data_IF_417936020836
#
_entry.id   IF_417936020836
#
_cell.length_a   1.000
_cell.length_b   1.000
_cell.length_c   1.000
_cell.angle_alpha   90.00
_cell.angle_beta   90.00
_cell.angle_gamma   90.00
#
_symmetry.space_group_name_H-M   'P 1'
#
loop_
_entity.id
_entity.type
_entity.pdbx_description
1 polymer ?
#
# COMPACT_ATOMS: atom_id res chain seq x y z
N UNK A 1 -16.66 15.25 8.88
CA UNK A 1 -15.30 14.45 9.58
C UNK A 1 -16.13 12.84 8.70
N UNK A 2 -15.07 12.61 7.54
CA UNK A 2 -15.61 11.51 7.08
C UNK A 2 -14.73 10.32 7.71
N UNK A 3 -15.64 9.20 7.36
CA UNK A 3 -15.78 7.91 8.31
C UNK A 3 -14.35 7.99 7.68
N UNK A 4 -13.95 7.80 6.75
CA UNK A 4 -12.11 7.37 5.48
C UNK A 4 -11.14 8.28 6.36
N UNK A 5 -11.18 8.61 7.05
CA UNK A 5 -10.12 9.91 8.27
C UNK A 5 -10.82 9.08 9.89
N UNK A 6 -10.56 8.05 9.91
CA UNK A 6 -10.08 7.59 11.38
C UNK A 6 -8.88 7.15 11.17
N UNK A 7 -7.78 7.92 11.23
CA UNK A 7 -6.57 7.92 11.92
C UNK A 7 -6.60 6.75 13.15
N UNK A 8 -6.37 5.56 13.25
CA UNK A 8 -6.40 4.52 14.42
C UNK A 8 -4.92 4.82 14.44
N UNK A 9 -4.89 5.80 15.72
CA UNK A 9 -3.71 6.03 16.09
C UNK A 9 -3.63 5.18 17.24
N UNK A 10 -2.73 3.86 17.53
CA UNK A 10 -2.47 2.70 17.91
C UNK A 10 -1.59 3.43 18.60
N UNK A 11 -1.21 3.16 19.98
CA UNK A 11 -0.19 3.74 20.73
C UNK A 11 0.95 2.62 21.04
N UNK A 12 2.12 3.43 21.31
CA UNK A 12 3.66 2.08 21.55
C UNK A 12 3.15 0.76 22.05
N UNK A 13 2.22 1.01 23.77
CA UNK A 13 1.71 0.24 24.35
C UNK A 13 0.74 -0.83 23.59
N UNK A 14 0.34 -0.48 22.53
CA UNK A 14 -0.95 -1.55 21.72
C UNK A 14 -0.17 -2.33 20.90
N UNK A 15 1.12 -2.26 20.24
CA UNK A 15 1.80 -2.70 20.06
C UNK A 15 2.75 -4.17 20.49
N UNK A 16 2.94 -3.69 21.78
CA UNK A 16 3.84 -4.22 22.92
C UNK A 16 4.99 -5.09 22.09
N UNK A 17 5.52 -6.51 22.21
CA UNK A 17 6.60 -7.06 21.34
C UNK A 17 6.52 -6.48 20.08
N UNK A 18 5.14 -5.77 19.01
CA UNK A 18 5.98 -5.85 17.82
C UNK A 18 6.11 -4.53 17.79
N UNK A 19 6.16 -3.97 18.70
CA UNK A 19 6.60 -2.48 18.46
C UNK A 19 7.96 -2.17 18.16
N UNK A 20 9.19 -2.59 18.14
CA UNK A 20 10.35 -2.71 17.63
C UNK A 20 10.44 -2.65 16.37
N UNK A 21 9.69 -3.91 15.32
CA UNK A 21 9.63 -4.11 14.09
C UNK A 21 8.89 -2.81 13.31
N UNK A 22 7.85 -2.95 13.97
CA UNK A 22 6.92 -1.19 13.80
C UNK A 22 7.69 -0.26 13.24
N UNK A 23 8.69 0.06 13.60
CA UNK A 23 9.39 1.30 14.27
C UNK A 23 10.70 0.92 13.03
N UNK A 24 11.18 -0.38 12.84
CA UNK A 24 12.43 -0.26 12.27
C UNK A 24 12.10 -0.27 10.66
N UNK A 25 12.55 0.75 9.66
CA UNK A 25 12.54 1.03 8.36
C UNK A 25 12.88 0.49 7.83
N UNK A 26 13.34 -1.17 7.33
CA UNK A 26 14.43 -2.01 7.09
C UNK A 26 12.46 -2.82 6.86
N UNK A 27 11.79 -3.22 7.51
CA UNK A 27 10.75 -4.27 7.99
C UNK A 27 9.66 -4.01 7.07
N UNK A 28 9.39 -4.95 6.18
CA UNK A 28 7.84 -4.36 5.32
C UNK A 28 7.35 -5.43 5.66
N UNK A 29 7.41 -6.14 6.49
CA UNK A 29 5.60 -7.16 6.63
C UNK A 29 6.59 -7.64 8.24
N UNK A 30 4.98 -8.22 9.07
CA UNK A 30 5.57 -8.89 10.26
C UNK A 30 3.91 -9.73 10.65
N UNK A 31 4.73 -10.83 10.51
CA UNK A 31 3.39 -12.40 10.53
C UNK A 31 3.63 -12.91 11.55
N UNK A 32 2.57 -12.94 12.22
CA UNK A 32 2.30 -13.89 13.25
C UNK A 32 1.28 -15.18 12.87
N UNK A 33 1.83 -16.56 13.44
CA UNK A 33 0.85 -17.64 12.51
C UNK A 33 0.39 -18.42 13.33
N UNK A 34 0.07 -17.44 14.44
CA UNK A 34 -0.45 -18.78 15.78
C UNK A 34 0.24 -19.09 16.70
N UNK A 35 1.81 -19.63 16.59
CA UNK A 35 3.28 -19.83 16.95
C UNK A 35 4.17 -19.30 17.07
N UNK A 36 4.37 -18.61 15.47
CA UNK A 36 5.92 -18.17 15.72
C UNK A 36 5.56 -16.64 14.88
N UNK A 37 6.70 -16.06 15.32
CA UNK A 37 6.51 -14.42 14.57
C UNK A 37 7.94 -14.41 13.24
N UNK A 38 7.57 -14.34 12.34
CA UNK A 38 8.05 -14.19 11.16
C UNK A 38 8.00 -12.44 10.53
N UNK A 39 9.20 -12.37 10.60
CA UNK A 39 9.54 -10.96 9.40
C UNK A 39 9.64 -10.38 8.45
N UNK A 40 9.52 -9.92 7.06
CA UNK A 40 9.86 -9.51 5.85
C UNK A 40 10.99 -8.19 5.92
N UNK A 41 12.17 -8.57 6.15
CA UNK A 41 13.24 -7.09 6.39
C UNK A 41 13.89 -6.87 4.88
N UNK A 42 14.09 -5.45 4.55
CA UNK A 42 14.62 -5.26 3.25
C UNK A 42 16.69 -5.73 2.84
N UNK A 43 17.13 -5.74 4.02
CA UNK A 43 18.33 -5.50 4.43
C UNK A 43 18.52 -7.65 4.73
N UNK A 44 17.81 -8.08 5.94
CA UNK A 44 18.04 -9.15 6.18
C UNK A 44 17.04 -10.71 5.44
N UNK A 45 16.25 -10.12 4.81
CA UNK A 45 15.48 -10.80 3.94
C UNK A 45 14.61 -11.29 5.45
N UNK A 46 13.71 -12.79 5.26
CA UNK A 46 12.76 -12.79 5.68
C UNK A 46 13.31 -13.95 6.57
N UNK A 47 12.60 -13.59 7.81
CA UNK A 47 13.76 -14.36 9.30
C UNK A 47 12.47 -14.57 10.55
N UNK A 48 12.57 -15.89 10.74
CA UNK A 48 11.74 -15.91 12.46
C UNK A 48 12.21 -15.24 13.56
N UNK A 49 11.64 -14.47 14.05
CA UNK A 49 11.86 -13.45 15.16
C UNK A 49 12.28 -14.33 16.51
N UNK A 50 12.87 -14.11 17.61
CA UNK A 50 12.94 -14.85 18.89
C UNK A 50 12.03 -14.50 19.59
N UNK A 51 10.81 -13.10 19.55
CA UNK A 51 9.67 -13.07 20.40
C UNK A 51 8.77 -14.01 19.72
N UNK A 52 8.06 -14.21 21.37
CA UNK A 52 6.74 -15.30 20.84
C UNK A 52 5.47 -14.11 21.20
N UNK A 53 3.96 -14.25 20.76
CA UNK A 53 3.32 -13.24 20.98
C UNK A 53 2.50 -14.86 22.33
N UNK A 54 2.02 -13.86 23.21
CA UNK A 54 1.36 -14.98 23.78
C UNK A 54 0.03 -14.56 23.73
N UNK A 55 -0.80 -15.52 23.87
CA UNK A 55 -2.69 -15.53 23.60
C UNK A 55 -3.07 -14.74 23.84
N UNK A 56 -2.81 -14.18 25.27
CA UNK A 56 -3.93 -12.62 25.73
C UNK A 56 -3.43 -11.81 25.15
N UNK A 57 -2.20 -11.79 24.27
CA UNK A 57 -1.76 -10.35 23.78
C UNK A 57 -2.64 -10.49 22.37
N UNK A 58 -2.36 -11.62 21.68
CA UNK A 58 -2.43 -11.24 20.69
C UNK A 58 -4.51 -11.08 20.64
N UNK A 59 -5.30 -11.63 21.67
CA UNK A 59 -6.54 -11.69 21.40
C UNK A 59 -6.52 -9.84 21.85
N UNK A 60 -6.06 -9.61 22.43
CA UNK A 60 -6.29 -8.28 23.40
C UNK A 60 -6.38 -7.29 21.98
N UNK A 61 -4.75 -7.26 20.97
CA UNK A 61 -4.92 -6.76 19.91
C UNK A 61 -5.61 -6.78 19.15
N UNK A 62 -6.05 -7.71 19.23
CA UNK A 62 -7.39 -8.13 17.89
C UNK A 62 -8.42 -7.59 18.29
N UNK A 63 -8.80 -7.41 19.86
CA UNK A 63 -9.98 -6.47 20.06
C UNK A 63 -9.90 -5.11 20.27
N UNK A 64 -8.69 -4.86 20.63
CA UNK A 64 -8.38 -2.86 20.16
C UNK A 64 -8.57 -2.93 18.71
N UNK A 65 -8.01 -3.61 17.95
CA UNK A 65 -8.11 -3.62 16.26
C UNK A 65 -9.90 -3.62 16.16
N UNK A 66 -10.68 -4.72 16.69
CA UNK A 66 -11.87 -4.47 16.12
C UNK A 66 -12.72 -3.00 16.72
N UNK A 67 -12.48 -2.84 17.99
CA UNK A 67 -12.98 -1.47 18.47
C UNK A 67 -12.80 -0.47 18.18
N UNK A 68 -11.52 -0.44 17.58
CA UNK A 68 -11.26 0.85 17.00
C UNK A 68 -12.02 0.80 15.43
N UNK A 69 -11.96 -0.08 14.64
CA UNK A 69 -12.09 -0.68 13.20
C UNK A 69 -13.88 -0.31 13.72
N UNK A 70 -14.57 -0.47 14.47
CA UNK A 70 -16.10 -1.03 14.52
C UNK A 70 -16.80 -2.12 13.53
N UNK A 71 -15.43 -3.02 13.44
CA UNK A 71 -15.64 -4.66 12.51
C UNK A 71 -15.79 -5.49 13.71
N UNK A 72 -16.69 -6.17 13.39
CA UNK A 72 -16.85 -7.80 14.09
C UNK A 72 -15.94 -8.61 13.82
N UNK A 73 -15.26 -8.99 14.81
CA UNK A 73 -14.35 -9.90 14.85
C UNK A 73 -14.17 -11.22 15.62
N UNK A 74 -14.85 -12.59 14.62
CA UNK A 74 -15.51 -13.42 15.26
C UNK A 74 -15.69 -15.02 14.83
N UNK A 75 -16.24 -15.88 15.30
CA UNK A 75 -16.11 -16.96 14.79
C UNK A 75 -17.46 -16.74 12.75
N UNK A 76 -18.33 -15.62 13.38
CA UNK A 76 -19.36 -15.49 11.92
C UNK A 76 -18.30 -14.41 11.31
N UNK A 77 -17.76 -13.86 11.54
CA UNK A 77 -17.00 -12.78 10.61
C UNK A 77 -15.19 -12.98 10.96
N UNK A 78 -14.56 -13.88 10.16
CA UNK A 78 -13.49 -14.71 10.94
C UNK A 78 -12.13 -14.09 10.04
N UNK A 79 -12.31 -13.12 9.19
CA UNK A 79 -11.27 -12.27 8.67
C UNK A 79 -11.79 -10.66 8.91
N UNK A 80 -10.65 -9.98 9.66
CA UNK A 80 -10.62 -8.64 9.32
C UNK A 80 -9.36 -7.89 9.06
N UNK A 81 -9.46 -6.58 8.27
CA UNK A 81 -8.69 -6.14 7.63
C UNK A 81 -9.12 -4.81 8.15
N UNK A 82 -8.03 -4.28 8.43
CA UNK A 82 -7.95 -2.75 9.25
C UNK A 82 -6.64 -2.20 9.05
N UNK A 83 -6.81 -0.79 8.44
CA UNK A 83 -5.92 0.18 7.57
C UNK A 83 -5.61 1.52 8.53
N UNK A 84 -4.51 1.79 9.17
CA UNK A 84 -4.06 2.84 9.03
C UNK A 84 -3.92 3.48 8.18
N UNK A 85 -2.95 4.94 9.00
CA UNK A 85 -2.31 5.98 7.44
C UNK A 85 -0.82 5.11 7.24
N UNK A 86 -0.27 4.40 8.01
CA UNK A 86 0.89 3.75 7.35
C UNK A 86 1.09 1.91 7.56
N UNK A 87 0.17 1.53 8.18
CA UNK A 87 0.03 0.03 8.52
C UNK A 87 -1.36 -0.53 7.44
N UNK A 88 -1.12 -1.89 6.90
CA UNK A 88 -2.72 -2.71 6.94
C UNK A 88 -2.18 -3.77 7.89
N UNK A 89 -3.08 -4.11 8.11
CA UNK A 89 -3.57 -5.18 9.29
C UNK A 89 -4.48 -5.90 8.88
N UNK A 90 -4.25 -7.10 8.86
CA UNK A 90 -5.10 -8.48 8.42
C UNK A 90 -4.95 -9.84 9.64
N UNK A 91 -6.33 -9.60 9.86
CA UNK A 91 -6.39 -10.81 11.03
C UNK A 91 -7.20 -11.83 10.95
N UNK A 92 -7.05 -12.82 11.25
CA UNK A 92 -7.84 -14.52 11.14
C UNK A 92 -8.10 -15.54 12.04
N UNK A 93 -9.35 -15.39 12.27
CA UNK A 93 -9.49 -15.91 13.43
C UNK A 93 -9.34 -17.48 13.47
N UNK A 94 -9.40 -17.86 15.43
CA UNK A 94 -8.92 -19.45 15.04
C UNK A 94 -10.34 -20.23 14.70
N UNK A 95 -11.10 -19.53 13.99
CA UNK A 95 -12.50 -20.61 13.76
C UNK A 95 -11.85 -21.56 12.45
N UNK A 96 -11.16 -20.40 11.79
CA UNK A 96 -10.48 -20.93 10.08
C UNK A 96 -9.20 -20.90 9.73
N UNK A 97 -8.41 -20.56 10.88
CA UNK A 97 -7.05 -20.70 11.42
C UNK A 97 -6.83 -21.85 12.22
N UNK A 98 -6.56 -23.17 12.18
CA UNK A 98 -6.33 -24.20 12.83
C UNK A 98 -5.04 -24.29 13.74
N UNK A 99 -3.99 -23.36 13.03
CA UNK A 99 -2.64 -22.47 13.72
C UNK A 99 -2.93 -21.84 14.77
N UNK A 100 -3.96 -20.99 15.23
CA UNK A 100 -4.56 -19.93 16.13
C UNK A 100 -5.07 -18.73 15.26
N UNK A 101 -5.12 -17.55 16.27
CA UNK A 101 -4.79 -16.30 15.78
C UNK A 101 -3.81 -15.96 14.83
N UNK A 102 -4.24 -16.03 13.10
CA UNK A 102 -3.39 -15.43 12.18
C UNK A 102 -3.05 -13.53 12.86
N UNK A 103 -1.83 -12.87 12.40
CA UNK A 103 -1.51 -11.29 12.24
C UNK A 103 -0.91 -11.49 11.70
N UNK A 104 -1.19 -10.33 10.51
CA UNK A 104 -0.58 -9.98 9.22
C UNK A 104 -0.19 -8.43 9.26
N UNK A 105 0.81 -7.29 9.30
CA UNK A 105 0.99 -6.86 8.88
C UNK A 105 1.96 -5.95 8.34
N UNK A 106 1.52 -4.94 7.26
CA UNK A 106 1.64 -4.72 6.14
C UNK A 106 2.32 -3.16 6.37
N UNK A 107 3.22 -2.84 6.17
CA UNK A 107 4.17 -1.20 6.53
C UNK A 107 3.85 -0.56 5.13
N UNK A 108 2.86 0.70 4.81
CA UNK A 108 2.67 1.33 3.54
C UNK A 108 2.75 2.88 3.73
N UNK A 109 4.72 3.14 4.41
CA UNK A 109 4.93 4.07 4.78
C UNK A 109 4.80 5.08 3.30
N UNK A 110 4.91 6.90 3.82
CA UNK A 110 4.74 7.37 2.45
C UNK A 110 6.34 8.09 2.47
N UNK A 111 6.73 7.07 2.22
CA UNK A 111 8.36 7.33 1.38
C UNK A 111 8.95 7.04 0.33
N UNK A 112 9.70 7.35 -0.25
CA UNK A 112 10.26 6.98 -1.52
C UNK A 112 11.67 6.14 -0.86
N UNK A 113 11.70 4.71 -0.92
CA UNK A 113 12.76 4.21 -0.84
C UNK A 113 13.58 4.11 -1.25
N UNK A 114 13.47 4.29 -3.44
CA UNK A 114 14.18 4.05 -4.37
C UNK A 114 14.99 5.18 -4.68
N UNK A 115 16.08 5.35 -4.41
CA UNK A 115 17.08 6.32 -4.74
C UNK A 115 17.74 6.02 -6.03
N UNK A 116 17.75 7.04 -6.73
CA UNK A 116 18.64 6.55 -8.57
C UNK A 116 19.75 6.12 -8.63
N UNK A 117 20.68 6.25 -7.33
CA UNK A 117 22.41 5.89 -6.97
C UNK A 117 22.32 4.28 -6.40
N UNK A 118 21.29 4.09 -5.60
CA UNK A 118 20.90 2.95 -4.60
C UNK A 118 20.37 1.74 -6.53
N UNK A 119 19.92 2.44 -6.72
CA UNK A 119 18.79 1.38 -7.97
C UNK A 119 20.27 0.77 -9.29
N UNK A 120 20.87 1.41 -9.21
CA UNK A 120 22.16 1.15 -9.93
C UNK A 120 23.05 0.60 -9.38
N UNK A 121 23.46 0.78 -8.39
CA UNK A 121 24.96 0.31 -7.37
C UNK A 121 24.32 -0.89 -7.05
N UNK A 122 23.43 -1.25 -6.87
CA UNK A 122 22.45 -2.24 -5.75
C UNK A 122 22.43 -3.81 -7.15
N UNK A 123 22.47 -3.25 -8.43
CA UNK A 123 21.88 -4.07 -9.51
C UNK A 123 20.18 -4.39 -9.53
N UNK A 124 19.44 -3.35 -8.84
CA UNK A 124 18.07 -2.86 -9.55
C UNK A 124 17.76 -3.12 -10.62
N UNK A 125 18.52 -2.35 -11.40
CA UNK A 125 18.64 -2.10 -12.99
C UNK A 125 19.25 -1.51 -13.68
N UNK A 126 19.72 -1.70 -14.77
CA UNK A 126 20.77 -0.60 -15.56
C UNK A 126 20.28 0.84 -15.65
N UNK A 127 21.34 1.56 -15.69
CA UNK A 127 20.81 3.36 -15.22
C UNK A 127 20.28 3.75 -16.63
N UNK A 128 20.58 2.96 -17.53
CA UNK A 128 19.79 3.11 -18.87
C UNK A 128 18.69 3.07 -18.71
N UNK A 129 17.41 2.53 -18.20
CA UNK A 129 16.32 1.77 -18.06
C UNK A 129 15.98 2.79 -17.04
N UNK A 130 16.62 3.65 -16.43
CA UNK A 130 15.77 4.30 -15.34
C UNK A 130 16.09 6.05 -16.01
N UNK A 131 16.86 6.08 -16.78
CA UNK A 131 16.94 7.49 -17.85
C UNK A 131 15.74 7.27 -18.55
N UNK A 132 15.78 6.03 -19.51
CA UNK A 132 14.54 5.77 -20.21
C UNK A 132 13.20 5.74 -19.76
N UNK A 133 12.63 5.78 -18.46
CA UNK A 133 11.59 5.51 -17.38
C UNK A 133 11.11 6.94 -17.61
N UNK A 134 12.40 8.02 -17.23
CA UNK A 134 12.34 9.29 -16.43
C UNK A 134 12.18 10.22 -17.86
N UNK A 135 12.17 9.48 -19.25
CA UNK A 135 11.90 10.16 -20.69
C UNK A 135 10.38 10.00 -20.98
N UNK A 136 9.89 8.81 -20.52
CA UNK A 136 8.82 8.14 -21.00
C UNK A 136 7.88 9.18 -19.55
N UNK A 137 8.04 9.28 -18.79
CA UNK A 137 7.51 10.32 -17.68
C UNK A 137 7.68 11.42 -18.67
N UNK A 138 8.71 12.36 -18.78
CA UNK A 138 8.99 13.66 -19.34
C UNK A 138 7.33 13.50 -21.01
N UNK A 139 8.00 12.37 -21.72
CA UNK A 139 6.62 12.37 -22.69
C UNK A 139 5.38 11.96 -22.32
N UNK A 140 4.60 11.90 -21.90
CA UNK A 140 3.40 11.33 -21.24
C UNK A 140 2.89 9.81 -21.60
N UNK A 141 4.08 9.30 -21.92
CA UNK A 141 3.67 7.69 -21.99
C UNK A 141 3.11 7.46 -21.01
N UNK A 142 2.15 6.44 -20.98
CA UNK A 142 1.39 5.66 -20.33
C UNK A 142 2.42 3.95 -20.22
N UNK A 143 2.66 4.12 -19.08
CA UNK A 143 3.61 2.89 -18.33
C UNK A 143 2.73 1.74 -17.33
N UNK A 144 2.91 0.72 -17.77
CA UNK A 144 2.79 -0.75 -16.76
C UNK A 144 3.47 -0.99 -16.04
N UNK A 145 3.38 -1.57 -14.82
CA UNK A 145 4.94 -1.69 -14.03
C UNK A 145 4.35 -3.12 -13.26
N UNK A 146 4.79 -4.28 -14.47
CA UNK A 146 4.28 -5.84 -13.71
C UNK A 146 5.42 -6.50 -12.90
N UNK A 147 4.91 -7.56 -12.45
CA UNK A 147 6.24 -8.37 -11.43
C UNK A 147 5.32 -8.98 -10.07
N UNK A 148 6.48 -10.05 -9.47
CA UNK A 148 5.46 -10.79 -8.79
C UNK A 148 5.34 -9.75 -7.23
N UNK A 149 4.80 -10.69 -6.38
CA UNK A 149 4.72 -10.02 -5.34
C UNK A 149 6.02 -9.28 -4.24
N UNK A 150 5.91 -8.20 -3.97
CA UNK A 150 7.78 -7.78 -3.38
C UNK A 150 8.43 -7.39 -4.27
N UNK A 151 8.22 -7.78 -6.19
CA UNK A 151 9.68 -7.23 -6.63
C UNK A 151 9.61 -5.70 -6.67
N UNK A 152 8.99 -4.51 -6.02
CA UNK A 152 9.32 -3.50 -5.76
C UNK A 152 8.65 -2.65 -6.94
N UNK A 153 7.15 -3.11 -6.95
CA UNK A 153 6.31 -2.20 -8.16
C UNK A 153 5.82 -1.15 -7.63
N UNK A 154 5.23 -1.20 -6.27
CA UNK A 154 5.19 0.58 -5.47
C UNK A 154 5.98 1.44 -5.56
N UNK A 155 7.38 0.46 -4.88
CA UNK A 155 8.52 2.00 -5.05
C UNK A 155 9.08 2.15 -5.62
N UNK A 156 8.99 1.65 -7.48
CA UNK A 156 9.33 2.18 -8.41
C UNK A 156 8.01 3.23 -9.09
N UNK A 157 6.71 3.08 -8.76
CA UNK A 157 5.89 3.59 -8.91
C UNK A 157 5.79 4.86 -8.33
N UNK A 158 6.72 4.74 -6.81
CA UNK A 158 6.43 6.24 -5.91
C UNK A 158 7.82 7.06 -6.22
N UNK A 159 8.46 5.97 -6.81
CA UNK A 159 9.76 6.66 -7.89
C UNK A 159 9.36 7.50 -8.39
N UNK A 160 8.83 7.09 -9.95
CA UNK A 160 8.60 7.66 -10.86
C UNK A 160 7.57 8.99 -10.26
N UNK A 161 6.58 9.16 -9.47
CA UNK A 161 5.88 10.06 -9.16
C UNK A 161 6.35 11.27 -8.93
N UNK A 162 7.84 11.17 -8.59
CA UNK A 162 8.64 12.73 -8.17
C UNK A 162 8.70 13.45 -9.19
N UNK A 163 8.85 12.67 -10.88
CA UNK A 163 9.24 13.68 -12.47
C UNK A 163 7.87 13.75 -12.60
N UNK A 164 6.55 13.92 -11.88
CA UNK A 164 5.11 14.33 -12.69
C UNK A 164 5.56 15.62 -12.33
N UNK A 165 5.07 17.06 -13.54
CA UNK A 165 5.50 18.25 -13.25
C UNK A 165 4.28 18.76 -11.82
N UNK A 166 4.77 19.70 -11.31
CA UNK A 166 4.05 20.49 -9.72
C UNK A 166 2.83 21.02 -10.54
N UNK A 167 2.71 21.60 -11.79
CA UNK A 167 1.70 22.16 -12.16
C UNK A 167 0.46 21.26 -13.15
N UNK A 168 0.94 19.96 -13.02
CA UNK A 168 -0.19 18.87 -13.39
C UNK A 168 -0.59 18.36 -12.63
N UNK A 169 -2.20 18.07 -12.80
CA UNK A 169 -3.43 17.08 -11.93
C UNK A 169 -2.85 15.86 -11.80
N UNK A 170 -2.65 15.30 -10.75
CA UNK A 170 -3.11 13.32 -10.72
C UNK A 170 -3.85 13.04 -9.84
N UNK A 171 -4.58 12.30 -10.30
CA UNK A 171 -5.33 11.28 -9.64
C UNK A 171 -4.91 10.08 -9.60
N UNK A 172 -5.32 9.79 -8.40
CA UNK A 172 -4.48 8.11 -7.82
C UNK A 172 -5.85 7.65 -7.77
N UNK A 173 -6.37 6.32 -7.59
CA UNK A 173 -7.26 5.28 -7.80
C UNK A 173 -6.68 3.61 -7.08
N UNK A 174 -7.23 3.95 -5.42
CA UNK A 174 -6.40 2.61 -4.83
C UNK A 174 -7.50 1.96 -4.19
N UNK A 175 -7.39 0.75 -4.42
CA UNK A 175 -8.33 -0.42 -3.20
C UNK A 175 -8.16 -0.51 -1.54
N UNK A 176 -6.32 -0.25 -1.43
CA UNK A 176 -5.37 0.69 -0.37
C UNK A 176 -4.60 1.41 -0.60
N UNK A 177 -4.58 2.52 0.21
CA UNK A 177 -3.76 3.56 0.16
C UNK A 177 -2.42 2.82 0.34
N UNK A 178 -1.86 2.81 -0.57
CA UNK A 178 0.20 2.28 -0.24
C UNK A 178 0.43 3.57 -1.32
N UNK A 179 0.33 4.04 -2.21
CA UNK A 179 1.18 5.32 -3.03
C UNK A 179 1.29 6.45 -2.13
N UNK A 180 0.62 6.80 -1.61
CA UNK A 180 0.54 8.22 -0.52
C UNK A 180 0.85 9.12 -1.30
N UNK A 181 0.18 9.63 -2.54
CA UNK A 181 0.96 10.50 -3.47
C UNK A 181 1.14 11.78 -2.90
N UNK A 182 0.15 12.38 -2.62
CA UNK A 182 -0.49 14.06 -1.80
C UNK A 182 0.68 13.80 -0.72
N UNK A 183 0.98 12.99 0.31
CA UNK A 183 2.33 12.80 1.56
C UNK A 183 3.66 13.37 1.17
N UNK A 184 3.85 12.64 -0.44
CA UNK A 184 4.96 12.68 -0.75
C UNK A 184 5.63 14.13 -1.66
N UNK A 185 4.42 14.57 -2.00
CA UNK A 185 4.28 16.15 -2.90
C UNK A 185 3.12 16.87 -2.36
N UNK A 186 3.51 16.90 -1.36
CA UNK A 186 2.78 18.17 -0.80
C UNK A 186 2.91 19.72 -1.35
N UNK A 187 3.03 20.04 -2.41
CA UNK A 187 3.26 20.97 -3.18
C UNK A 187 2.49 20.81 -4.59
N UNK A 188 1.99 19.56 -5.28
CA UNK A 188 1.41 18.90 -6.29
C UNK A 188 0.06 18.94 -6.17
N UNK A 189 -0.83 19.41 -7.30
CA UNK A 189 -2.04 19.53 -7.06
C UNK A 189 -2.50 17.58 -7.55
N UNK A 190 -3.36 17.26 -6.05
CA UNK A 190 -3.73 15.94 -6.18
C UNK A 190 -4.77 15.70 -5.37
N UNK A 191 -5.95 14.69 -6.48
CA UNK A 191 -6.60 13.99 -5.77
C UNK A 191 -6.59 12.13 -5.22
N UNK A 192 -6.72 11.72 -4.44
CA UNK A 192 -6.85 10.74 -4.07
C UNK A 192 -7.72 9.88 -3.75
N UNK A 193 -8.24 9.15 -4.73
CA UNK A 193 -9.14 8.16 -4.26
C UNK A 193 -9.14 6.59 -4.11
N UNK A 194 -10.21 6.55 -3.69
CA UNK A 194 -10.17 4.93 -3.36
C UNK A 194 -11.45 4.72 -3.32
N UNK A 195 -11.31 3.64 -3.47
CA UNK A 195 -12.36 2.05 -4.09
C UNK A 195 -13.00 1.53 -2.61
N UNK A 196 -14.09 1.31 -2.54
CA UNK A 196 -15.07 0.71 -1.89
C UNK A 196 -15.82 -0.27 -2.77
N UNK A 197 -16.93 -0.85 -1.40
CA UNK A 197 -17.95 -1.76 -2.05
C UNK A 197 -18.79 -0.73 -2.63
N UNK A 198 -19.56 0.48 -2.15
CA UNK A 198 -20.23 1.17 -3.12
C UNK A 198 -19.86 2.01 -4.27
N UNK A 199 -18.41 2.04 -4.49
CA UNK A 199 -17.53 3.13 -5.07
C UNK A 199 -16.31 2.07 -5.91
N UNK A 200 -16.80 1.47 -6.97
CA UNK A 200 -16.13 0.57 -7.95
C UNK A 200 -15.01 1.40 -8.69
N UNK A 201 -13.45 0.33 -9.20
CA UNK A 201 -12.73 0.97 -9.82
C UNK A 201 -13.57 1.97 -11.34
N UNK A 202 -14.35 1.30 -11.95
CA UNK A 202 -15.23 1.63 -13.04
C UNK A 202 -16.20 3.18 -12.41
N UNK A 203 -16.55 3.17 -11.60
CA UNK A 203 -16.72 4.13 -11.27
C UNK A 203 -16.34 5.94 -10.93
N UNK A 204 -14.46 4.82 -9.97
CA UNK A 204 -13.66 5.84 -9.92
C UNK A 204 -12.90 6.91 -11.15
N UNK A 205 -13.13 6.06 -12.40
CA UNK A 205 -12.08 6.31 -13.60
C UNK A 205 -13.07 7.40 -14.32
N UNK A 206 -14.47 6.65 -14.20
CA UNK A 206 -15.64 8.06 -14.90
C UNK A 206 -15.58 9.34 -14.04
N UNK A 207 -15.36 9.02 -12.74
CA UNK A 207 -15.55 10.78 -12.31
C UNK A 207 -13.81 11.14 -12.11
N UNK A 208 -13.01 10.44 -11.93
CA UNK A 208 -11.61 10.93 -12.88
C UNK A 208 -11.74 11.74 -14.14
N UNK A 209 -12.26 11.01 -14.97
CA UNK A 209 -12.29 12.05 -16.07
C UNK A 209 -12.58 13.33 -16.16
N UNK A 210 -14.27 13.43 -15.10
CA UNK A 210 -14.49 14.90 -15.36
C UNK A 210 -13.72 15.69 -14.47
N UNK A 211 -12.63 15.34 -14.11
CA UNK A 211 -11.59 16.13 -13.20
C UNK A 211 -10.43 17.05 -14.41
N UNK A 212 -10.79 16.13 -15.52
CA UNK A 212 -9.57 16.67 -16.52
C UNK A 212 -8.23 16.25 -15.66
N UNK A 213 -7.71 15.48 -15.26
CA UNK A 213 -6.27 14.97 -14.85
C UNK A 213 -5.38 14.64 -16.22
N UNK A 214 -3.85 15.58 -15.31
CA UNK A 214 -2.79 14.74 -16.70
C UNK A 214 -2.69 13.71 -16.20
N UNK A 215 -2.69 13.15 -15.09
CA UNK A 215 -1.60 11.88 -14.36
C UNK A 215 -2.93 11.07 -14.02
N UNK A 216 -3.19 9.52 -14.65
CA UNK A 216 -3.65 9.08 -13.72
C UNK A 216 -2.81 8.08 -13.10
N UNK A 217 -2.61 7.17 -11.79
CA UNK A 217 -2.69 6.28 -11.09
C UNK A 217 -2.88 4.96 -10.91
N UNK A 218 -2.90 4.13 -11.12
CA UNK A 218 -3.55 2.99 -10.78
C UNK A 218 -2.95 1.97 -9.79
N UNK A 219 -3.81 1.94 -8.84
CA UNK A 219 -2.79 0.81 -7.96
C UNK A 219 -3.62 -0.57 -7.98
N UNK A 220 -3.28 -1.89 -8.07
CA UNK A 220 -3.85 -3.04 -7.90
C UNK A 220 -5.26 -3.47 -8.75
N UNK A 221 -5.74 -2.74 -9.88
CA UNK A 221 -7.17 -3.42 -10.23
C UNK A 221 -6.96 -4.52 -11.14
N UNK A 222 -7.70 -5.38 -10.73
CA UNK A 222 -7.80 -6.78 -10.85
C UNK A 222 -8.31 -7.22 -11.99
N UNK A 223 -9.39 -6.11 -12.14
CA UNK A 223 -10.49 -6.93 -13.35
C UNK A 223 -10.26 -5.64 -14.62
N UNK A 224 -10.33 -5.94 -15.43
CA UNK A 224 -10.71 -5.60 -16.87
C UNK A 224 -11.67 -4.66 -17.34
N UNK A 225 -13.24 -4.37 -16.13
CA UNK A 225 -13.84 -3.37 -16.41
C UNK A 225 -13.16 -1.71 -15.88
N UNK A 226 -13.32 -0.77 -17.24
CA UNK A 226 -13.62 0.04 -17.36
C UNK A 226 -11.38 0.40 -17.94
N UNK A 227 -10.93 -0.16 -17.60
CA UNK A 227 -9.37 -0.26 -19.05
C UNK A 227 -9.68 0.21 -19.96
N UNK A 228 -10.36 -0.34 -21.12
CA UNK A 228 -10.52 -0.21 -22.21
C UNK A 228 -11.11 1.58 -22.44
N UNK A 229 -11.44 2.06 -21.78
CA UNK A 229 -11.94 3.67 -21.77
C UNK A 229 -11.05 4.24 -21.26
N UNK A 230 -9.74 3.96 -20.48
CA UNK A 230 -8.67 4.88 -20.62
C UNK A 230 -7.71 4.65 -21.50
N UNK A 231 -8.03 3.51 -21.89
CA UNK A 231 -6.63 3.52 -23.11
C UNK A 231 -7.09 4.59 -24.44
N UNK A 232 -8.32 4.90 -24.28
CA UNK A 232 -8.98 5.17 -25.59
C UNK A 232 -8.28 7.29 -25.57
N UNK A 233 -8.04 7.62 -24.45
CA UNK A 233 -8.04 9.10 -24.10
C UNK A 233 -6.54 9.22 -24.35
N UNK A 234 -6.20 10.02 -25.11
CA UNK A 234 -4.91 10.68 -25.90
C UNK A 234 -4.18 11.42 -24.85
N UNK A 235 -4.85 12.22 -24.22
CA UNK A 235 -4.42 13.38 -23.45
C UNK A 235 -3.73 12.96 -22.45
N UNK A 236 -4.32 12.05 -21.71
CA UNK A 236 -4.21 10.95 -20.17
C UNK A 236 -2.67 10.13 -20.11
N UNK A 237 -1.58 10.88 -18.75
CA UNK A 237 -0.87 10.00 -19.01
C UNK A 237 -1.20 8.66 -17.99
N UNK A 238 -1.04 7.54 -18.15
CA UNK A 238 -1.56 6.42 -17.20
C UNK A 238 -0.36 5.65 -16.61
N UNK A 239 -0.06 5.63 -15.13
CA UNK A 239 0.70 4.60 -14.78
C UNK A 239 -0.01 3.65 -13.72
N UNK A 240 -0.08 2.01 -13.92
CA UNK A 240 -0.46 0.96 -13.60
C UNK A 240 0.38 0.36 -13.17
N UNK A 241 -0.14 -0.60 -11.64
CA UNK A 241 0.72 -1.57 -11.21
C UNK A 241 -0.04 -2.75 -10.71
#
# INVERSE_FOLDING_TARGET
MNEFQKDYLLKRQDYGVLYPYVMEETVTDIHWNGRQLWIDDLEKGRYMAPEVLSESFANRFSMLLSNLSNKAFNRDNPVMEVETEELRVCLVHPSVAYSGLSISLKKTPAVRRLKKEDMTGNGYCDARVIEFLIQCMAAHCSIAICGCSGSGKTELLKYLTQYIPAAERTVTIEDVLEIHYQKMNPNKDCVEMRVAENFSYTQAIQICMKQLPNWLILSNAESGDGFSDILIEPELSLIHI
#
